data_IF_106997211830
#
_entry.id   IF_106997211830
#
_cell.length_a   1.000
_cell.length_b   1.000
_cell.length_c   1.000
_cell.angle_alpha   90.00
_cell.angle_beta   90.00
_cell.angle_gamma   90.00
#
_symmetry.space_group_name_H-M   'P 1'
#
loop_
_entity.id
_entity.type
_entity.pdbx_description
1 polymer ?
#
# COMPACT_ATOMS: atom_id res chain seq x y z
N UNK A 1 -3.86 6.78 9.77
CA UNK A 1 -3.21 7.38 9.32
C UNK A 1 -1.72 6.68 9.32
N UNK A 2 -0.98 6.95 8.56
CA UNK A 2 0.54 6.60 8.93
C UNK A 2 1.34 7.44 8.16
N UNK A 3 2.71 7.77 8.46
CA UNK A 3 3.51 8.98 8.48
C UNK A 3 5.02 8.79 7.84
N UNK A 4 5.93 8.74 6.86
CA UNK A 4 6.67 8.48 6.47
C UNK A 4 7.60 9.05 5.89
N UNK A 5 9.51 9.22 6.30
CA UNK A 5 10.28 10.49 5.15
C UNK A 5 10.88 9.30 4.25
N UNK A 6 10.28 8.18 3.50
CA UNK A 6 10.60 7.57 3.05
C UNK A 6 10.44 8.56 1.40
N UNK A 7 11.04 7.31 0.34
CA UNK A 7 10.94 8.54 -1.02
C UNK A 7 9.42 7.84 -1.55
N UNK A 8 8.44 9.23 -1.73
CA UNK A 8 7.10 8.70 -2.59
C UNK A 8 7.69 7.66 -3.54
N UNK A 9 6.52 6.46 -3.94
CA UNK A 9 6.50 5.94 -4.77
C UNK A 9 4.94 5.84 -5.48
N UNK A 10 4.18 5.63 -6.43
CA UNK A 10 2.96 5.50 -7.00
C UNK A 10 2.51 3.91 -6.81
N UNK A 11 1.32 4.46 -6.01
CA UNK A 11 1.03 3.14 -5.44
C UNK A 11 0.01 2.19 -6.47
N UNK A 12 -0.19 2.84 -7.69
CA UNK A 12 -0.53 2.15 -9.20
C UNK A 12 0.10 1.66 -10.14
N UNK A 13 1.66 2.02 -9.78
CA UNK A 13 3.04 1.27 -10.49
C UNK A 13 3.48 0.30 -9.65
N UNK A 14 2.76 -0.04 -8.78
CA UNK A 14 2.91 -1.43 -8.08
C UNK A 14 2.87 -2.31 -8.32
N UNK A 15 3.33 -3.58 -9.18
CA UNK A 15 2.80 -4.66 -9.54
C UNK A 15 2.01 -5.44 -8.66
N UNK A 16 0.65 -5.95 -9.08
CA UNK A 16 -0.41 -6.75 -8.58
C UNK A 16 0.17 -8.03 -7.79
N UNK A 17 0.13 -8.48 -6.60
CA UNK A 17 0.70 -9.39 -5.81
C UNK A 17 -0.07 -10.33 -6.20
N UNK A 18 0.32 -11.79 -6.88
CA UNK A 18 -0.77 -12.81 -7.18
C UNK A 18 -0.10 -13.79 -6.07
N UNK A 19 -1.28 -14.39 -4.86
CA UNK A 19 -0.95 -15.37 -3.51
C UNK A 19 -0.83 -16.53 -4.43
N UNK A 20 -1.34 -16.92 -5.33
CA UNK A 20 -0.74 -18.20 -6.13
C UNK A 20 0.10 -18.12 -6.38
N UNK A 21 1.43 -17.39 -6.57
CA UNK A 21 2.43 -17.63 -7.04
C UNK A 21 3.47 -18.59 -6.06
N UNK A 22 4.20 -19.53 -6.62
CA UNK A 22 4.95 -20.49 -5.51
C UNK A 22 5.74 -19.55 -4.85
N UNK A 23 6.17 -19.48 -2.91
CA UNK A 23 6.85 -18.91 -2.55
C UNK A 23 8.69 -19.12 -2.77
N UNK A 24 9.11 -19.79 -3.52
CA UNK A 24 9.80 -19.51 -4.25
C UNK A 24 10.32 -18.45 -5.40
N UNK A 25 9.45 -18.36 -5.96
CA UNK A 25 9.19 -17.59 -7.05
C UNK A 25 8.09 -16.36 -6.68
N UNK A 26 7.99 -16.04 -5.92
CA UNK A 26 7.46 -14.44 -5.18
C UNK A 26 8.33 -13.33 -5.35
N UNK A 27 8.08 -12.57 -5.82
CA UNK A 27 8.89 -10.62 -5.30
C UNK A 27 8.53 -10.35 -4.29
N UNK A 28 9.58 -10.23 -3.71
CA UNK A 28 9.91 -9.30 -2.11
C UNK A 28 8.70 -8.25 -2.12
N UNK A 29 8.43 -7.55 -3.39
CA UNK A 29 7.36 -6.04 -3.04
C UNK A 29 6.18 -7.01 -3.00
N UNK A 30 5.53 -6.35 -3.10
CA UNK A 30 4.27 -5.87 -3.37
C UNK A 30 3.15 -6.64 -2.61
N UNK A 31 3.58 -7.08 -1.40
CA UNK A 31 2.64 -8.12 -0.59
C UNK A 31 1.55 -6.87 0.43
N UNK A 32 2.44 -5.57 0.72
CA UNK A 32 2.25 -4.06 1.60
C UNK A 32 0.52 -4.09 1.08
N UNK A 33 1.10 -3.63 -0.24
CA UNK A 33 -0.17 -2.96 -1.19
C UNK A 33 -1.43 -3.93 -1.28
N UNK A 34 -1.25 -5.62 -1.09
CA UNK A 34 -2.16 -6.46 -1.33
C UNK A 34 -3.12 -6.35 -0.10
N UNK A 35 -2.15 -6.38 0.72
CA UNK A 35 -3.19 -6.50 2.29
C UNK A 35 -4.04 -5.12 2.38
N UNK A 36 -3.46 -3.67 1.96
CA UNK A 36 -4.37 -2.87 2.14
C UNK A 36 -5.58 -2.56 1.01
N UNK A 37 -5.75 -3.35 -0.16
CA UNK A 37 -6.85 -3.48 -0.71
C UNK A 37 -7.89 -4.69 -0.34
N UNK A 38 -7.25 -5.34 0.26
CA UNK A 38 -8.15 -6.19 0.75
C UNK A 38 -8.79 -6.80 1.65
N UNK A 39 -8.01 -5.29 2.24
CA UNK A 39 -8.24 -5.12 4.24
C UNK A 39 -9.20 -3.83 4.46
N UNK A 40 -8.98 -2.91 3.44
CA UNK A 40 -9.57 -1.89 3.96
C UNK A 40 -10.55 -1.32 2.57
N UNK A 41 -11.52 -0.25 2.80
CA UNK A 41 -12.86 -0.07 1.78
C UNK A 41 -11.98 1.24 1.15
N UNK A 42 -11.30 2.31 1.20
CA UNK A 42 -11.08 3.29 0.42
C UNK A 42 -8.99 3.45 0.94
N UNK A 43 -8.53 3.98 -0.02
CA UNK A 43 -7.06 4.41 0.81
C UNK A 43 -6.80 6.00 0.27
N UNK A 44 -6.23 6.92 0.80
CA UNK A 44 -5.59 7.77 0.72
C UNK A 44 -4.17 8.07 0.59
N UNK A 45 -3.36 8.86 -0.72
CA UNK A 45 -2.38 9.18 -0.66
C UNK A 45 -1.67 10.15 -0.98
N UNK A 46 -1.31 10.92 0.27
CA UNK A 46 -0.58 12.19 -0.09
C UNK A 46 1.15 12.17 -0.06
N UNK A 47 1.56 13.05 -1.14
CA UNK A 47 2.94 12.93 -0.89
C UNK A 47 3.80 14.58 -0.28
N UNK A 48 4.66 14.35 -0.47
CA UNK A 48 5.13 16.15 -0.19
C UNK A 48 4.35 17.45 0.74
N UNK A 49 3.80 16.38 1.60
CA UNK A 49 3.22 16.86 2.55
C UNK A 49 4.20 17.67 3.88
N UNK A 50 3.70 18.30 4.27
CA UNK A 50 4.90 18.95 5.90
C UNK A 50 5.50 18.47 6.72
N UNK A 51 4.64 17.08 6.21
CA UNK A 51 5.35 16.23 7.70
C UNK A 51 6.32 14.74 6.73
N UNK A 52 5.82 14.56 5.45
CA UNK A 52 6.33 13.33 4.92
C UNK A 52 5.36 12.74 3.93
N UNK A 53 5.56 11.66 3.29
CA UNK A 53 4.40 10.80 2.83
C UNK A 53 3.05 10.16 3.72
N UNK A 54 2.18 10.80 3.42
CA UNK A 54 0.97 10.37 4.40
C UNK A 54 0.19 9.48 3.83
N UNK A 55 -0.73 7.83 4.77
CA UNK A 55 -1.36 7.42 3.94
C UNK A 55 -2.77 6.87 5.08
N UNK A 56 -3.33 7.58 4.49
CA UNK A 56 -4.56 7.61 5.01
C UNK A 56 -5.88 6.13 4.58
N UNK A 57 -5.80 5.00 5.86
CA UNK A 57 -6.61 3.59 5.44
C UNK A 57 -8.05 4.20 5.66
N UNK A 58 -9.10 3.87 4.74
CA UNK A 58 -10.50 4.18 5.74
C UNK A 58 -11.21 2.45 5.52
N UNK A 59 -11.76 1.98 6.82
CA UNK A 59 -12.58 0.79 7.07
C UNK A 59 -14.05 1.60 7.83
N UNK A 60 -14.80 0.84 6.67
CA UNK A 60 -16.57 1.06 7.09
C UNK A 60 -16.45 0.21 8.11
N UNK A 61 -17.38 0.44 9.36
CA UNK A 61 -17.99 -0.75 10.29
C UNK A 61 -18.94 -1.30 9.77
N UNK A 62 -19.04 -2.38 9.40
CA UNK A 62 -20.29 -3.52 9.00
C UNK A 62 -21.22 -3.28 9.94
#
# INVERSE_FOLDING_TARGET
TLIDQGRPFDPDQVAAFDPATPLSERKRRGMGMFFIYKLVDAVDYQFDTPQGNQLTLFKSRA
#
